data_IF_404254354970
#
_entry.id   IF_404254354970
#
_cell.length_a   1.000
_cell.length_b   1.000
_cell.length_c   1.000
_cell.angle_alpha   90.00
_cell.angle_beta   90.00
_cell.angle_gamma   90.00
#
_symmetry.space_group_name_H-M   'P 1'
#
loop_
_entity.id
_entity.type
_entity.pdbx_description
1 polymer ?
#
# COMPACT_ATOMS: atom_id res chain seq x y z
N UNK A 1 2.77 76.91 -12.49
CA UNK A 1 1.89 76.27 -12.92
C UNK A 1 2.26 74.90 -13.08
N UNK A 2 3.59 74.42 -14.10
CA UNK A 2 4.25 74.25 -14.70
C UNK A 2 4.86 72.64 -14.00
N UNK A 3 5.37 72.89 -12.37
CA UNK A 3 5.87 71.54 -11.89
C UNK A 3 4.86 70.27 -11.11
N UNK A 4 3.63 71.54 -11.05
CA UNK A 4 2.47 69.97 -10.23
C UNK A 4 1.95 69.48 -11.54
N UNK A 5 2.06 69.85 -12.67
CA UNK A 5 1.52 68.62 -13.71
C UNK A 5 2.07 67.65 -13.90
N UNK A 6 3.91 67.81 -13.73
CA UNK A 6 4.51 67.05 -14.71
C UNK A 6 4.83 65.40 -13.40
N UNK A 7 4.53 66.09 -11.85
CA UNK A 7 4.61 65.08 -10.85
C UNK A 7 3.62 64.27 -11.36
N UNK A 8 2.17 64.76 -11.57
CA UNK A 8 1.06 63.83 -11.75
C UNK A 8 1.33 62.66 -12.83
N UNK A 9 1.96 62.96 -14.04
CA UNK A 9 2.18 62.15 -15.30
C UNK A 9 3.03 61.28 -15.00
N UNK A 10 4.24 61.47 -14.17
CA UNK A 10 5.48 60.68 -13.80
C UNK A 10 4.81 59.51 -12.97
N UNK A 11 3.91 59.71 -11.74
CA UNK A 11 3.06 58.99 -10.57
C UNK A 11 2.15 57.85 -11.62
N UNK A 12 1.25 58.42 -12.66
CA UNK A 12 0.63 58.04 -13.40
C UNK A 12 0.88 56.73 -14.10
N UNK A 13 1.99 57.34 -14.64
CA UNK A 13 3.05 56.26 -15.82
C UNK A 13 3.64 55.45 -15.00
N UNK A 14 4.15 55.48 -13.44
CA UNK A 14 4.64 54.47 -12.32
C UNK A 14 3.20 53.59 -11.79
N UNK A 15 2.50 53.96 -11.86
CA UNK A 15 0.56 53.47 -11.78
C UNK A 15 0.92 51.94 -13.08
N UNK A 16 0.64 53.06 -13.89
CA UNK A 16 0.41 51.83 -14.90
C UNK A 16 1.34 50.71 -15.36
N UNK A 17 2.74 50.81 -14.77
CA UNK A 17 3.98 50.21 -15.05
C UNK A 17 3.97 48.88 -13.96
N UNK A 18 3.48 49.62 -12.78
CA UNK A 18 3.34 48.53 -11.25
C UNK A 18 2.28 47.59 -12.10
N UNK A 19 1.17 48.36 -12.26
CA UNK A 19 0.03 47.21 -12.63
C UNK A 19 -0.13 46.48 -14.03
N UNK A 20 0.80 46.84 -14.84
CA UNK A 20 1.60 45.65 -16.06
C UNK A 20 2.36 44.73 -15.84
N UNK A 21 3.13 45.00 -14.89
CA UNK A 21 3.77 43.88 -13.80
C UNK A 21 3.28 42.71 -13.14
N UNK A 22 2.19 43.64 -12.71
CA UNK A 22 0.76 42.36 -11.32
C UNK A 22 0.59 41.65 -12.49
N UNK A 23 0.16 42.22 -13.74
CA UNK A 23 -0.92 41.25 -14.39
C UNK A 23 -0.02 40.32 -15.50
N UNK A 24 1.21 40.73 -15.58
CA UNK A 24 1.96 39.96 -16.47
C UNK A 24 2.69 38.86 -15.45
N UNK A 25 2.88 38.85 -14.38
CA UNK A 25 3.03 38.37 -13.14
C UNK A 25 2.19 36.89 -13.09
N UNK A 26 0.86 37.96 -12.66
CA UNK A 26 -0.27 36.48 -12.61
C UNK A 26 -0.29 35.58 -14.15
N UNK A 27 -0.38 36.31 -14.92
CA UNK A 27 -0.26 35.87 -16.75
C UNK A 27 0.39 34.45 -16.62
N UNK A 28 1.72 34.48 -16.39
CA UNK A 28 2.93 33.61 -16.33
C UNK A 28 2.77 32.15 -15.01
N UNK A 29 1.75 32.90 -13.76
CA UNK A 29 1.76 31.97 -13.01
C UNK A 29 0.61 31.05 -13.31
N UNK A 30 -0.47 31.83 -14.29
CA UNK A 30 -1.99 31.11 -14.60
C UNK A 30 -1.18 30.14 -15.85
N UNK A 31 -0.10 30.38 -16.72
CA UNK A 31 0.22 29.86 -17.59
C UNK A 31 1.25 28.34 -16.79
N UNK A 32 1.70 28.50 -16.29
CA UNK A 32 2.30 27.66 -15.64
C UNK A 32 1.26 26.81 -14.78
N UNK A 33 0.16 26.84 -14.72
CA UNK A 33 -0.88 25.99 -13.78
C UNK A 33 -1.51 24.99 -15.40
N UNK A 34 -1.10 25.14 -16.72
CA UNK A 34 -2.13 24.77 -17.85
C UNK A 34 -1.21 24.21 -18.56
N UNK A 35 0.27 23.62 -18.10
CA UNK A 35 0.83 22.61 -19.01
C UNK A 35 -0.41 21.26 -18.68
N UNK A 36 -0.59 20.15 -19.24
CA UNK A 36 -1.36 19.20 -19.21
C UNK A 36 -0.69 18.01 -18.34
N UNK A 37 -0.84 17.53 -17.32
CA UNK A 37 -0.21 16.33 -16.85
C UNK A 37 -0.42 15.23 -17.61
N UNK A 38 1.15 15.13 -18.35
CA UNK A 38 1.32 14.04 -18.76
C UNK A 38 1.30 12.44 -18.36
N UNK A 39 1.69 12.39 -16.95
CA UNK A 39 2.08 11.03 -16.40
C UNK A 39 1.66 11.69 -14.92
N UNK A 40 0.43 10.26 -14.52
CA UNK A 40 0.06 10.51 -13.04
C UNK A 40 0.95 9.50 -12.42
N UNK A 41 1.75 9.43 -11.08
CA UNK A 41 2.03 8.67 -10.99
C UNK A 41 1.33 8.20 -9.36
N UNK A 42 1.11 7.10 -9.10
CA UNK A 42 0.39 6.70 -7.41
C UNK A 42 1.77 5.86 -7.04
N UNK A 43 2.23 6.26 -5.74
CA UNK A 43 2.86 5.57 -4.92
C UNK A 43 2.01 5.21 -3.82
N UNK A 44 2.05 3.99 -3.33
CA UNK A 44 1.78 3.82 -2.04
C UNK A 44 2.82 2.88 -1.34
N UNK A 45 3.53 3.29 -0.27
CA UNK A 45 3.94 3.04 1.01
C UNK A 45 3.37 1.92 1.83
N UNK A 46 3.42 0.68 1.28
CA UNK A 46 2.81 -0.59 2.40
C UNK A 46 2.93 -0.45 3.49
N UNK A 47 1.79 -0.35 4.63
CA UNK A 47 2.26 -0.48 6.63
C UNK A 47 2.81 1.21 6.92
N UNK A 48 2.78 2.37 6.15
CA UNK A 48 3.61 3.09 6.58
C UNK A 48 2.61 3.98 7.67
N UNK A 49 3.26 4.00 8.53
CA UNK A 49 2.36 5.26 9.12
C UNK A 49 3.38 6.34 9.64
N UNK A 50 1.97 7.45 9.47
CA UNK A 50 1.96 8.38 9.55
C UNK A 50 3.15 9.28 10.17
N UNK A 51 3.22 8.98 11.67
CA UNK A 51 4.53 9.88 12.23
C UNK A 51 5.83 9.25 11.72
N UNK A 52 6.35 8.27 10.84
CA UNK A 52 7.54 8.43 10.09
C UNK A 52 7.76 9.40 9.05
N UNK A 53 6.97 10.47 9.11
CA UNK A 53 7.31 11.63 8.31
C UNK A 53 7.93 12.67 9.26
N UNK A 54 7.28 12.61 10.56
CA UNK A 54 8.04 13.55 11.30
C UNK A 54 9.13 12.74 12.30
N UNK A 55 9.00 11.55 12.68
CA UNK A 55 9.88 11.11 13.17
C UNK A 55 11.64 10.87 12.51
N UNK A 56 11.12 10.84 11.27
CA UNK A 56 12.74 10.45 10.30
C UNK A 56 13.05 11.65 9.80
N UNK A 57 12.25 12.87 10.03
CA UNK A 57 12.28 14.35 9.12
C UNK A 57 14.06 14.50 9.11
N UNK A 58 15.10 15.00 10.20
CA UNK A 58 15.82 15.27 9.62
C UNK A 58 16.95 14.48 9.35
N UNK A 59 15.99 13.28 9.41
CA UNK A 59 17.06 12.26 9.10
C UNK A 59 17.16 12.16 7.15
N UNK A 60 15.86 12.46 6.60
CA UNK A 60 15.07 12.56 5.64
C UNK A 60 16.80 13.40 4.55
N UNK A 61 16.67 12.80 3.04
CA UNK A 61 16.88 13.74 2.14
C UNK A 61 16.11 14.88 1.78
N UNK A 62 16.62 16.28 1.22
CA UNK A 62 16.38 17.05 0.51
C UNK A 62 15.33 16.44 -0.83
N UNK A 63 15.83 15.67 -1.42
CA UNK A 63 15.29 15.04 -3.01
C UNK A 63 13.82 14.02 -2.42
N UNK A 64 14.00 13.53 -1.54
CA UNK A 64 12.66 12.56 -1.18
C UNK A 64 11.46 12.78 -0.53
N UNK A 65 11.19 12.09 0.70
CA UNK A 65 10.01 12.78 1.26
C UNK A 65 9.99 14.28 1.58
N UNK A 66 11.37 15.22 2.03
CA UNK A 66 11.15 16.83 1.88
C UNK A 66 10.89 17.23 0.97
N UNK A 67 11.07 16.90 0.00
CA UNK A 67 10.60 17.32 -1.60
C UNK A 67 9.46 17.19 -1.85
N UNK A 68 8.59 15.99 -1.44
CA UNK A 68 6.99 16.03 -1.50
C UNK A 68 6.05 16.78 -0.86
N UNK A 69 6.88 17.02 0.87
CA UNK A 69 6.19 17.44 1.64
C UNK A 69 6.32 19.62 1.50
N UNK A 70 7.72 19.36 1.02
CA UNK A 70 7.78 21.21 0.74
C UNK A 70 6.89 21.51 -1.13
N UNK A 71 7.19 20.74 -2.06
CA UNK A 71 6.68 21.07 -3.04
C UNK A 71 4.77 20.71 -3.58
N UNK A 72 4.40 20.48 -2.43
CA UNK A 72 3.04 19.37 -2.66
C UNK A 72 2.21 19.89 -1.83
N UNK A 73 1.38 19.07 -1.43
CA UNK A 73 0.43 19.63 -0.70
C UNK A 73 0.18 18.09 0.26
N UNK A 74 -0.07 18.69 1.87
CA UNK A 74 -0.34 17.38 3.12
C UNK A 74 -1.25 17.24 3.39
N UNK A 75 -2.39 16.20 3.39
CA UNK A 75 -3.07 15.71 3.93
C UNK A 75 -2.86 15.37 5.66
N UNK A 76 -3.02 16.35 6.13
CA UNK A 76 -2.49 16.02 7.81
C UNK A 76 -3.59 14.89 8.46
N UNK A 77 -4.64 14.82 8.14
CA UNK A 77 -5.90 14.28 8.68
C UNK A 77 -6.66 13.34 7.73
N UNK A 78 -5.57 12.83 6.97
CA UNK A 78 -6.78 11.72 5.95
C UNK A 78 -6.42 10.14 6.71
N UNK A 79 -7.85 9.81 7.00
CA UNK A 79 -8.44 8.18 7.46
C UNK A 79 -8.84 7.64 6.43
N UNK A 80 -8.86 6.00 6.45
CA UNK A 80 -9.36 5.32 5.95
C UNK A 80 -10.93 5.16 7.06
N UNK A 81 -11.70 5.22 6.77
CA UNK A 81 -13.44 5.09 7.39
C UNK A 81 -13.66 4.02 7.84
N UNK A 82 -13.17 2.59 7.64
CA UNK A 82 -13.71 1.29 7.79
C UNK A 82 -12.54 0.73 8.75
N UNK A 83 -13.23 -0.66 9.37
CA UNK A 83 -11.78 -1.80 9.87
C UNK A 83 -12.19 -3.07 9.67
N UNK A 84 -11.37 -4.24 9.67
CA UNK A 84 -9.97 -3.89 9.63
C UNK A 84 -9.08 -3.34 8.21
N UNK A 85 -8.23 -2.42 8.30
CA UNK A 85 -7.77 -2.23 7.21
C UNK A 85 -6.31 -3.34 7.31
N UNK A 86 -6.04 -3.24 5.48
CA UNK A 86 -4.71 -4.11 5.34
C UNK A 86 -4.77 -4.29 3.82
N UNK A 87 -3.84 -4.94 3.49
CA UNK A 87 -3.28 -4.40 2.09
C UNK A 87 -4.29 -4.46 1.01
N UNK A 88 -5.05 -5.88 0.21
CA UNK A 88 -5.72 -5.66 -0.41
C UNK A 88 -6.75 -4.73 -0.59
N UNK A 89 -7.65 -4.70 0.67
CA UNK A 89 -8.61 -3.28 1.07
C UNK A 89 -7.69 -1.46 0.80
N UNK A 90 -6.86 -1.76 1.66
CA UNK A 90 -6.50 -0.54 0.93
C UNK A 90 -5.60 -0.20 -0.27
N UNK A 91 -5.34 -0.56 -0.59
CA UNK A 91 -5.02 -0.57 -2.27
C UNK A 91 -6.27 -0.54 -3.09
N UNK A 92 -6.99 -1.46 -3.13
CA UNK A 92 -8.66 -0.89 -3.64
C UNK A 92 -9.00 0.25 -3.27
N UNK A 93 -9.29 0.28 -1.61
CA UNK A 93 -10.06 1.50 -1.51
C UNK A 93 -9.06 3.10 -1.78
N UNK A 94 -7.87 3.39 -2.01
CA UNK A 94 -7.00 4.42 -2.36
C UNK A 94 -7.16 4.47 -4.08
N UNK A 95 -6.87 3.40 -4.47
CA UNK A 95 -7.91 3.26 -6.31
C UNK A 95 -9.08 3.27 -6.92
N UNK A 96 -9.82 2.53 -5.84
CA UNK A 96 -11.09 2.93 -6.53
C UNK A 96 -12.09 4.91 -6.02
N UNK A 97 -11.20 5.12 -5.37
CA UNK A 97 -12.19 6.09 -3.82
C UNK A 97 -13.16 5.87 -3.34
N UNK A 98 -13.20 4.26 -2.79
CA UNK A 98 -14.46 3.63 -1.97
C UNK A 98 -13.92 2.88 -1.02
N UNK A 99 -15.14 2.08 -0.34
CA UNK A 99 -14.58 1.46 0.77
C UNK A 99 -14.87 -0.12 0.83
N UNK A 100 -14.26 -1.14 1.14
CA UNK A 100 -14.20 -2.23 1.00
C UNK A 100 -15.81 -2.63 0.89
N UNK A 101 -17.02 -2.50 1.27
CA UNK A 101 -17.80 -2.96 1.07
C UNK A 101 -18.78 -2.05 -0.58
N UNK A 102 -17.91 -1.48 -0.95
CA UNK A 102 -18.42 -1.17 -2.45
C UNK A 102 -17.65 -1.88 -2.97
N UNK A 103 -16.51 -1.66 -2.84
CA UNK A 103 -15.18 -2.53 -4.10
C UNK A 103 -15.10 -4.06 -3.77
N UNK A 104 -15.48 -4.31 -3.03
CA UNK A 104 -15.76 -5.82 -2.16
C UNK A 104 -14.88 -6.81 -1.74
N UNK A 105 -13.43 -5.46 -2.02
CA UNK A 105 -12.13 -6.23 -1.24
C UNK A 105 -12.47 -6.40 0.12
N UNK A 106 -12.47 -7.08 1.00
CA UNK A 106 -12.66 -7.05 2.25
C UNK A 106 -11.89 -7.55 2.98
N UNK A 107 -10.65 -7.84 2.65
CA UNK A 107 -9.36 -8.79 3.36
C UNK A 107 -8.29 -8.94 1.83
N UNK A 108 -7.02 -9.20 2.45
CA UNK A 108 -6.50 -9.99 1.61
C UNK A 108 -7.03 -11.63 1.01
N UNK A 109 -7.25 -12.55 2.17
CA UNK A 109 -8.23 -13.70 1.93
C UNK A 109 -9.20 -13.35 3.18
N UNK A 110 -10.50 -13.43 2.51
CA UNK A 110 -11.87 -13.55 3.18
C UNK A 110 -12.73 -14.59 2.52
N UNK A 111 -13.44 -15.10 3.49
CA UNK A 111 -14.66 -15.64 3.13
C UNK A 111 -15.73 -15.38 2.36
N UNK A 112 -15.67 -15.97 1.42
CA UNK A 112 -16.96 -15.84 0.03
C UNK A 112 -18.05 -16.52 0.76
N UNK A 113 -19.08 -15.91 0.75
CA UNK A 113 -20.49 -16.65 1.10
C UNK A 113 -20.90 -17.39 0.41
N UNK A 114 -20.63 -17.04 -0.54
CA UNK A 114 -21.23 -17.84 -2.22
C UNK A 114 -20.70 -19.34 -2.57
N UNK A 115 -19.24 -19.10 -2.69
CA UNK A 115 -18.80 -20.31 -2.49
C UNK A 115 -18.47 -21.04 -1.54
N UNK A 116 -18.71 -20.63 -0.46
CA UNK A 116 -18.28 -21.08 1.07
C UNK A 116 -17.23 -21.82 1.47
N UNK A 117 -16.32 -20.74 1.02
CA UNK A 117 -14.75 -20.94 0.79
C UNK A 117 -14.10 -19.53 1.22
N UNK A 118 -12.73 -19.98 1.60
CA UNK A 118 -11.81 -18.64 1.66
C UNK A 118 -11.27 -18.52 0.62
N UNK A 119 -11.02 -17.03 0.31
CA UNK A 119 -10.87 -16.68 -1.40
C UNK A 119 -9.89 -16.03 -1.35
N UNK A 120 -8.51 -15.76 -1.74
CA UNK A 120 -7.80 -14.82 -2.13
C UNK A 120 -7.90 -13.60 -2.80
N UNK A 121 -7.62 -12.14 -2.75
CA UNK A 121 -8.34 -11.14 -3.11
C UNK A 121 -7.87 -10.84 -4.68
N UNK A 122 -6.90 -11.26 -5.33
CA UNK A 122 -6.34 -11.21 -6.41
C UNK A 122 -6.10 -12.48 -6.79
N UNK A 123 -6.85 -13.78 -6.44
CA UNK A 123 -6.20 -14.97 -7.08
C UNK A 123 -7.35 -15.06 -7.99
N UNK A 124 -7.19 -15.57 -9.14
CA UNK A 124 -7.97 -16.23 -10.24
C UNK A 124 -7.28 -17.33 -11.26
N UNK A 125 -7.73 -18.58 -10.52
CA UNK A 125 -7.63 -19.81 -11.39
C UNK A 125 -7.92 -19.72 -12.91
N UNK A 126 -8.96 -18.69 -13.85
CA UNK A 126 -9.57 -18.75 -15.04
C UNK A 126 -8.06 -18.32 -15.79
N UNK A 127 -6.83 -17.57 -15.27
CA UNK A 127 -5.82 -16.91 -15.72
C UNK A 127 -4.34 -17.81 -15.67
N UNK A 128 -3.78 -17.76 -16.48
CA UNK A 128 -2.65 -19.08 -16.06
C UNK A 128 -1.12 -17.80 -16.03
N UNK A 129 -0.18 -17.95 -15.24
CA UNK A 129 1.24 -17.55 -15.21
C UNK A 129 1.88 -17.02 -15.92
N UNK A 130 2.61 -15.87 -16.04
CA UNK A 130 3.59 -15.19 -17.43
C UNK A 130 4.63 -14.94 -17.08
N UNK A 131 5.38 -15.65 -17.10
CA UNK A 131 7.23 -15.57 -16.27
C UNK A 131 7.43 -16.68 -15.84
N UNK A 132 6.49 -17.05 -15.09
CA UNK A 132 6.97 -18.42 -14.05
C UNK A 132 6.28 -19.65 -14.54
N UNK A 133 6.64 -20.93 -14.03
CA UNK A 133 6.13 -22.11 -13.63
C UNK A 133 4.97 -22.12 -12.91
N UNK A 134 5.36 -21.18 -11.41
CA UNK A 134 4.01 -21.94 -10.51
C UNK A 134 3.25 -21.27 -10.93
N UNK A 135 1.95 -21.71 -10.11
CA UNK A 135 0.86 -20.48 -9.79
C UNK A 135 0.61 -19.18 -8.99
N UNK A 136 2.16 -18.71 -8.58
CA UNK A 136 2.21 -17.21 -8.32
C UNK A 136 1.97 -16.01 -8.91
N UNK A 137 1.48 -16.60 -10.01
CA UNK A 137 1.04 -15.69 -11.34
C UNK A 137 -0.29 -15.88 -12.01
N UNK A 138 -1.43 -16.77 -11.29
CA UNK A 138 -2.52 -16.65 -11.28
C UNK A 138 -3.39 -15.83 -10.68
N UNK A 139 -3.54 -14.78 -11.49
CA UNK A 139 -3.92 -13.39 -10.61
C UNK A 139 -4.49 -12.33 -11.78
N UNK A 140 -6.21 -11.78 -11.28
CA UNK A 140 -6.70 -11.14 -11.85
C UNK A 140 -7.21 -10.20 -10.57
N UNK A 141 -8.03 -8.92 -11.24
CA UNK A 141 -8.77 -8.23 -10.42
C UNK A 141 -10.43 -8.25 -10.79
N UNK A 142 -10.85 -9.85 -10.97
CA UNK A 142 -12.23 -9.71 -11.07
C UNK A 142 -12.93 -9.84 -10.02
N UNK A 143 -12.64 -9.92 -8.92
CA UNK A 143 -12.96 -9.61 -7.49
C UNK A 143 -13.07 -8.51 -6.98
N UNK A 144 -12.66 -6.95 -7.91
CA UNK A 144 -13.13 -6.10 -7.59
C UNK A 144 -14.24 -5.22 -8.34
N UNK A 145 -15.22 -4.99 -7.55
CA UNK A 145 -16.53 -4.99 -8.07
C UNK A 145 -17.06 -3.73 -8.28
N UNK A 146 -15.64 -2.58 -8.39
CA UNK A 146 -15.67 -1.18 -8.66
C UNK A 146 -14.93 -0.88 -9.75
N UNK A 147 -14.70 0.45 -10.82
CA UNK A 147 -14.26 0.81 -11.24
C UNK A 147 -12.66 1.47 -10.33
N UNK A 148 -11.64 1.42 -11.08
CA UNK A 148 -10.50 2.19 -10.42
C UNK A 148 -10.39 3.59 -11.00
N UNK A 149 -9.56 4.57 -10.60
CA UNK A 149 -8.96 5.88 -11.31
C UNK A 149 -8.49 5.82 -12.50
N UNK A 150 -7.44 3.97 -12.73
CA UNK A 150 -6.45 3.58 -13.97
C UNK A 150 -7.80 3.37 -14.73
N UNK A 151 -8.71 2.46 -14.56
CA UNK A 151 -9.54 2.08 -15.32
C UNK A 151 -10.54 3.41 -16.14
N UNK A 152 -10.97 4.33 -15.22
CA UNK A 152 -11.44 5.68 -15.81
C UNK A 152 -10.49 6.39 -16.19
N UNK A 153 -9.38 6.69 -16.36
CA UNK A 153 -8.21 7.30 -17.18
C UNK A 153 -8.04 6.70 -18.29
N UNK A 154 -7.94 5.01 -18.62
CA UNK A 154 -8.50 4.54 -19.74
C UNK A 154 -9.81 5.02 -20.30
N UNK A 155 -10.42 4.88 -19.80
CA UNK A 155 -12.22 5.03 -20.19
C UNK A 155 -12.16 6.69 -21.38
N UNK A 156 -11.98 7.12 -20.57
CA UNK A 156 -11.76 8.61 -20.65
C UNK A 156 -11.13 8.89 -21.73
N UNK A 157 -9.50 8.15 -21.95
CA UNK A 157 -9.13 8.44 -22.79
C UNK A 157 -8.80 7.39 -24.25
N UNK A 158 -10.12 6.49 -23.98
CA UNK A 158 -10.61 5.48 -25.29
C UNK A 158 -9.51 4.73 -25.45
N UNK A 159 -8.64 4.36 -24.36
CA UNK A 159 -7.87 3.03 -24.15
C UNK A 159 -6.58 3.39 -24.51
N UNK A 160 -6.42 4.92 -24.80
CA UNK A 160 -5.24 5.47 -25.68
C UNK A 160 -3.73 5.70 -24.55
N UNK A 161 -4.64 6.20 -23.43
CA UNK A 161 -3.98 6.13 -22.42
C UNK A 161 -3.15 4.78 -21.92
N UNK A 162 -1.72 4.96 -21.33
CA UNK A 162 -0.92 3.59 -20.74
C UNK A 162 -1.34 3.64 -19.16
N UNK A 163 -1.40 2.18 -18.84
CA UNK A 163 -1.44 2.30 -17.32
C UNK A 163 -0.58 0.91 -17.15
N UNK A 164 0.16 1.15 -16.11
CA UNK A 164 1.25 0.00 -15.40
C UNK A 164 1.35 0.24 -13.96
N UNK A 165 1.42 -0.75 -13.45
CA UNK A 165 1.15 -0.87 -11.98
C UNK A 165 2.29 -2.23 -11.85
N UNK A 166 3.14 -2.06 -10.38
CA UNK A 166 3.96 -2.41 -10.38
C UNK A 166 4.23 -2.20 -8.28
N UNK A 167 4.91 -4.01 -8.18
CA UNK A 167 4.61 -3.87 -7.07
C UNK A 167 5.06 -5.30 -6.62
N UNK A 168 6.28 -5.35 -5.29
CA UNK A 168 6.35 -6.91 -5.09
C UNK A 168 5.75 -8.13 -4.28
N UNK A 169 4.40 -7.03 -4.46
CA UNK A 169 2.79 -8.17 -3.92
C UNK A 169 2.44 -8.34 -5.34
N UNK A 170 1.88 -8.94 -5.34
CA UNK A 170 0.49 -9.17 -6.53
C UNK A 170 -0.40 -8.19 -6.39
N UNK A 171 -1.22 -8.62 -4.99
CA UNK A 171 -2.20 -7.77 -4.89
C UNK A 171 -1.94 -6.04 -4.74
N UNK A 172 -0.49 -5.63 -4.45
CA UNK A 172 -0.26 -4.39 -4.60
C UNK A 172 0.20 -3.91 -5.87
N UNK A 173 0.03 -4.51 -6.83
CA UNK A 173 0.16 -4.51 -8.52
C UNK A 173 -1.35 -4.97 -9.02
N UNK A 174 -2.13 -5.87 -8.93
CA UNK A 174 -3.80 -5.88 -9.60
C UNK A 174 -4.46 -5.00 -9.44
N UNK A 175 -4.39 -4.87 -7.78
CA UNK A 175 -5.84 -3.99 -7.78
C UNK A 175 -5.57 -2.24 -8.21
N UNK A 176 -4.51 -1.79 -7.86
CA UNK A 176 -4.49 -0.55 -8.84
C UNK A 176 -4.55 -0.77 -10.07
N UNK A 177 -3.88 -1.51 -10.92
CA UNK A 177 -3.66 -1.75 -11.92
C UNK A 177 -5.14 -1.84 -12.69
N UNK A 178 -6.36 -2.43 -11.83
CA UNK A 178 -7.79 -2.33 -12.01
C UNK A 178 -7.88 -3.01 -13.55
N UNK A 179 -8.97 -3.47 -13.56
CA UNK A 179 -9.76 -3.97 -14.98
C UNK A 179 -9.23 -3.83 -16.43
N UNK A 180 -8.71 -2.22 -16.83
CA UNK A 180 -8.40 -1.88 -18.18
C UNK A 180 -6.91 -1.97 -18.01
N UNK A 181 -6.19 -2.33 -16.90
CA UNK A 181 -4.28 -1.70 -16.98
C UNK A 181 -3.49 -2.67 -18.55
N UNK A 182 -3.06 -1.76 -18.85
CA UNK A 182 -1.63 -2.45 -20.08
C UNK A 182 -1.03 -3.76 -19.80
N UNK A 183 -0.68 -3.53 -18.04
CA UNK A 183 0.09 -4.97 -17.80
C UNK A 183 0.10 -4.16 -15.89
N UNK A 184 0.11 -5.47 -15.43
CA UNK A 184 0.63 -5.23 -13.73
C UNK A 184 1.79 -6.31 -13.42
N UNK A 185 2.47 -6.14 -12.86
CA UNK A 185 3.86 -6.99 -12.67
C UNK A 185 4.28 -7.20 -11.39
N UNK A 186 4.39 -7.80 -10.86
CA UNK A 186 5.32 -8.20 -9.73
C UNK A 186 6.33 -9.30 -9.52
N UNK A 187 6.83 -9.68 -7.96
CA UNK A 187 7.88 -10.11 -8.14
C UNK A 187 7.50 -11.66 -7.16
N UNK A 188 7.74 -12.43 -8.29
CA UNK A 188 8.21 -14.09 -7.26
C UNK A 188 9.62 -14.25 -6.99
N UNK A 189 9.76 -14.62 -5.83
CA UNK A 189 11.22 -15.26 -5.02
C UNK A 189 11.87 -16.17 -5.84
N UNK A 190 11.91 -17.24 -4.76
CA UNK A 190 12.77 -18.19 -5.28
C UNK A 190 14.77 -18.28 -5.63
N UNK A 191 14.93 -19.33 -6.58
CA UNK A 191 15.89 -19.56 -7.26
C UNK A 191 16.33 -18.13 -7.96
N UNK A 192 15.41 -17.84 -8.78
CA UNK A 192 15.47 -16.75 -9.84
C UNK A 192 15.32 -15.46 -9.84
N UNK A 193 14.31 -15.19 -8.81
CA UNK A 193 14.17 -13.88 -8.28
C UNK A 193 13.33 -13.17 -9.90
N UNK A 194 12.04 -13.16 -10.51
CA UNK A 194 11.57 -12.73 -11.69
C UNK A 194 10.66 -11.90 -11.40
N UNK A 195 10.22 -11.00 -12.20
CA UNK A 195 9.19 -9.94 -12.87
C UNK A 195 8.46 -10.80 -13.31
N UNK A 196 6.84 -11.28 -13.21
CA UNK A 196 5.98 -11.89 -13.34
C UNK A 196 4.78 -11.28 -13.69
N UNK A 197 3.66 -11.65 -14.15
CA UNK A 197 2.14 -11.13 -14.65
C UNK A 197 1.14 -12.36 -14.79
N UNK A 198 0.20 -12.28 -15.21
CA UNK A 198 -0.90 -13.01 -15.68
C UNK A 198 -1.12 -13.09 -17.53
N UNK A 199 -1.94 -13.94 -17.87
CA UNK A 199 -2.45 -14.20 -18.77
C UNK A 199 -4.32 -13.19 -19.08
N UNK A 200 -4.43 -12.47 -17.86
CA UNK A 200 -5.33 -11.48 -17.67
C UNK A 200 -4.90 -10.04 -18.52
N UNK A 201 -3.69 -9.94 -18.73
CA UNK A 201 -2.71 -8.88 -19.25
C UNK A 201 -2.35 -9.50 -20.44
N UNK A 202 -1.12 -10.77 -20.72
CA UNK A 202 -0.41 -10.72 -21.55
C UNK A 202 -0.29 -12.04 -21.87
N UNK A 203 -0.05 -12.53 -23.15
CA UNK A 203 -0.09 -14.17 -23.17
C UNK A 203 1.65 -14.12 -23.27
N UNK A 204 2.52 -13.29 -22.90
CA UNK A 204 3.63 -13.67 -22.41
C UNK A 204 4.65 -11.96 -22.74
N UNK A 205 5.76 -12.19 -21.73
CA UNK A 205 5.74 -11.28 -20.89
C UNK A 205 6.63 -10.21 -22.04
N UNK A 206 6.60 -9.11 -22.49
CA UNK A 206 7.39 -7.88 -23.50
C UNK A 206 9.31 -8.23 -23.26
N UNK A 207 9.62 -7.89 -24.36
CA UNK A 207 10.91 -8.42 -24.52
C UNK A 207 11.98 -7.65 -23.75
N UNK A 208 11.52 -6.73 -23.16
CA UNK A 208 11.95 -6.07 -22.00
C UNK A 208 12.25 -6.66 -20.46
N UNK A 209 10.65 -7.03 -20.16
CA UNK A 209 10.63 -7.45 -19.10
C UNK A 209 11.47 -8.70 -18.65
N UNK A 210 11.76 -9.52 -20.03
CA UNK A 210 12.71 -10.50 -20.30
C UNK A 210 14.10 -10.71 -20.16
N UNK A 211 14.30 -9.64 -20.94
CA UNK A 211 15.76 -9.28 -20.64
C UNK A 211 15.78 -8.46 -18.84
N UNK A 212 15.19 -8.11 -18.43
CA UNK A 212 15.85 -7.39 -17.39
C UNK A 212 15.85 -8.58 -16.49
N UNK A 213 14.60 -9.78 -16.50
CA UNK A 213 14.71 -10.63 -16.03
C UNK A 213 15.93 -11.54 -15.69
N UNK A 214 16.17 -11.74 -17.53
CA UNK A 214 17.60 -12.40 -17.76
C UNK A 214 18.76 -11.66 -17.37
N UNK A 215 18.47 -10.35 -17.16
CA UNK A 215 20.44 -9.60 -16.66
C UNK A 215 20.56 -10.28 -15.77
N UNK A 216 19.62 -9.97 -14.62
CA UNK A 216 19.72 -10.97 -13.29
C UNK A 216 19.93 -9.72 -12.08
N UNK A 217 20.02 -8.59 -12.26
CA UNK A 217 20.06 -7.26 -12.26
C UNK A 217 19.99 -7.39 -10.39
N UNK A 218 18.63 -8.40 -10.00
CA UNK A 218 18.91 -8.25 -8.40
C UNK A 218 19.66 -9.07 -7.65
N UNK A 219 20.43 -9.98 -8.38
CA UNK A 219 21.62 -10.06 -8.05
C UNK A 219 22.60 -9.56 -6.87
N UNK A 220 22.86 -8.20 -7.34
CA UNK A 220 23.46 -7.10 -6.53
C UNK A 220 22.89 -6.86 -5.13
N UNK A 221 21.41 -7.85 -5.26
CA UNK A 221 21.51 -7.75 -3.39
C UNK A 221 21.58 -8.48 -2.76
N UNK A 222 21.96 -9.43 -3.26
CA UNK A 222 22.45 -10.87 -2.70
C UNK A 222 23.71 -10.65 -2.05
N UNK A 223 23.91 -9.27 -0.67
CA UNK A 223 24.64 -8.78 0.05
C UNK A 223 24.03 -8.87 1.52
N UNK A 224 25.31 -8.54 2.54
CA UNK A 224 24.73 -8.51 3.99
C UNK A 224 23.81 -6.58 3.73
N UNK A 225 22.43 -7.05 4.03
CA UNK A 225 22.12 -5.71 4.94
C UNK A 225 22.77 -5.15 6.09
N UNK A 226 23.43 -4.27 6.18
CA UNK A 226 23.90 -3.25 6.68
C UNK A 226 23.27 -1.78 6.72
N UNK A 227 23.64 -0.81 8.68
CA UNK A 227 23.25 0.02 8.45
C UNK A 227 23.64 1.08 7.38
N UNK A 228 22.20 1.89 7.14
CA UNK A 228 23.41 2.76 5.75
C UNK A 228 23.97 3.82 6.48
N UNK A 229 23.79 4.15 7.54
CA UNK A 229 24.70 5.48 8.10
C UNK A 229 25.64 4.82 9.17
N UNK A 230 26.26 5.23 10.13
CA UNK A 230 26.53 5.03 11.49
C UNK A 230 25.36 5.13 12.46
N UNK A 231 25.65 3.86 13.42
CA UNK A 231 24.80 3.37 14.08
C UNK A 231 24.22 4.98 15.16
N UNK A 232 25.20 5.61 15.47
CA UNK A 232 24.27 6.47 16.45
C UNK A 232 23.47 7.52 15.78
N UNK A 233 23.13 7.53 14.74
CA UNK A 233 22.16 8.15 13.69
C UNK A 233 20.95 7.35 14.18
N UNK A 234 20.84 6.36 14.71
CA UNK A 234 19.36 4.93 14.69
C UNK A 234 19.27 5.56 16.38
N UNK A 235 18.75 6.75 17.32
CA UNK A 235 18.55 7.24 18.19
C UNK A 235 17.10 7.08 18.18
N UNK A 236 16.33 6.67 17.15
CA UNK A 236 14.75 6.76 16.90
C UNK A 236 14.19 5.81 16.76
N UNK A 237 14.52 4.76 17.42
CA UNK A 237 14.32 2.85 17.21
C UNK A 237 14.56 2.15 18.61
N UNK A 238 14.49 1.44 18.55
CA UNK A 238 14.52 0.52 20.27
C UNK A 238 15.92 0.10 19.97
N UNK A 239 16.66 -0.75 20.88
CA UNK A 239 18.08 -1.02 21.12
C UNK A 239 18.19 -2.18 19.93
N UNK A 240 18.97 -2.46 19.20
CA UNK A 240 18.74 -3.80 18.57
C UNK A 240 18.79 -5.08 18.70
N UNK A 241 19.38 -5.46 19.97
CA UNK A 241 18.98 -6.67 20.79
C UNK A 241 18.18 -6.48 21.55
N UNK A 242 16.67 -7.02 21.02
CA UNK A 242 15.69 -7.12 21.51
C UNK A 242 14.93 -8.29 22.06
N UNK A 243 13.85 -8.53 22.51
CA UNK A 243 12.67 -9.43 22.07
C UNK A 243 11.47 -8.99 21.59
N UNK A 244 11.37 -8.48 20.61
CA UNK A 244 10.51 -7.56 19.57
C UNK A 244 10.25 -8.11 18.31
N UNK A 245 11.34 -8.38 18.47
CA UNK A 245 11.87 -8.29 16.84
C UNK A 245 11.72 -9.75 16.30
N UNK A 246 10.96 -10.45 15.08
CA UNK A 246 11.45 -11.77 14.64
C UNK A 246 12.79 -11.85 14.07
N UNK A 247 14.06 -12.87 14.11
CA UNK A 247 15.38 -13.22 13.36
C UNK A 247 14.89 -13.59 12.25
N UNK A 248 15.56 -13.71 11.04
CA UNK A 248 15.12 -13.86 9.85
C UNK A 248 15.04 -15.78 10.20
N UNK A 249 14.57 -16.63 9.36
CA UNK A 249 15.01 -17.95 9.31
C UNK A 249 16.61 -18.67 9.40
N UNK A 250 16.71 -19.21 10.59
CA UNK A 250 18.38 -19.48 10.38
C UNK A 250 19.47 -18.76 10.95
N UNK A 251 18.68 -17.40 11.43
CA UNK A 251 19.26 -16.13 12.04
C UNK A 251 19.50 -16.34 13.81
N UNK A 252 20.28 -16.24 14.68
CA UNK A 252 20.38 -16.67 15.82
C UNK A 252 19.41 -15.03 16.57
N UNK A 253 20.22 -14.36 16.16
CA UNK A 253 19.19 -12.63 16.58
C UNK A 253 18.87 -11.98 15.37
N UNK A 254 17.82 -11.14 15.71
CA UNK A 254 17.09 -10.09 14.50
C UNK A 254 18.47 -8.90 14.91
N UNK A 255 19.84 -8.62 14.83
CA UNK A 255 20.34 -7.86 14.60
C UNK A 255 21.42 -7.54 13.34
N UNK A 256 21.82 -6.20 13.31
CA UNK A 256 22.49 -5.71 12.51
C UNK A 256 24.27 -6.33 12.39
N UNK A 257 25.09 -6.74 11.42
CA UNK A 257 24.67 -7.07 9.98
C UNK A 257 23.50 -8.13 10.25
N UNK A 258 22.55 -8.07 8.94
CA UNK A 258 21.91 -9.48 8.19
C UNK A 258 22.71 -9.90 7.74
N UNK A 259 23.38 -10.89 7.50
CA UNK A 259 23.96 -11.73 6.59
C UNK A 259 23.21 -12.31 5.85
N UNK A 260 22.61 -11.93 4.70
CA UNK A 260 21.25 -12.38 3.74
C UNK A 260 21.94 -13.27 3.10
N UNK A 261 23.22 -13.58 2.28
CA UNK A 261 23.95 -14.56 1.63
C UNK A 261 23.97 -15.78 2.82
N UNK A 262 24.62 -15.68 3.80
CA UNK A 262 23.98 -17.43 4.78
C UNK A 262 22.72 -17.24 4.77
N UNK A 263 21.44 -16.51 4.93
CA UNK A 263 20.47 -16.55 5.45
C UNK A 263 19.66 -17.45 3.85
N UNK A 264 19.82 -17.19 2.99
CA UNK A 264 18.97 -17.36 1.49
C UNK A 264 18.36 -18.19 1.33
N UNK A 265 19.03 -19.43 1.28
CA UNK A 265 18.59 -20.61 0.56
C UNK A 265 17.21 -21.30 2.15
N UNK A 266 17.56 -20.45 3.38
CA UNK A 266 16.14 -20.75 4.48
C UNK A 266 15.00 -20.01 3.83
N UNK A 267 15.40 -18.88 3.40
CA UNK A 267 14.06 -17.47 3.59
C UNK A 267 13.85 -17.81 1.81
N UNK A 268 14.17 -19.00 1.13
CA UNK A 268 12.99 -18.67 -0.04
C UNK A 268 14.01 -17.87 -1.81
N UNK A 269 15.33 -17.87 -0.89
CA UNK A 269 16.44 -17.51 -2.22
C UNK A 269 16.34 -15.83 -2.16
N UNK A 270 15.93 -15.64 -3.74
CA UNK A 270 15.76 -14.32 -4.02
C UNK A 270 14.29 -13.43 -3.20
N UNK A 271 13.29 -14.39 -2.71
CA UNK A 271 11.85 -14.16 -1.80
C UNK A 271 12.56 -13.32 -0.67
N UNK A 272 13.68 -13.71 0.23
CA UNK A 272 14.24 -13.05 1.51
C UNK A 272 14.10 -11.03 1.14
N UNK A 273 14.59 -11.07 -0.14
CA UNK A 273 14.81 -9.35 -0.33
C UNK A 273 13.56 -8.60 -0.29
N UNK A 274 12.12 -9.21 -0.16
CA UNK A 274 10.68 -8.61 0.31
C UNK A 274 10.94 -8.00 1.52
N UNK A 275 11.45 -8.86 2.88
CA UNK A 275 11.88 -8.50 3.59
C UNK A 275 13.00 -7.65 4.26
N UNK A 276 13.58 -6.56 3.23
CA UNK A 276 14.41 -5.44 3.33
C UNK A 276 14.50 -4.74 2.26
N UNK A 277 15.12 -3.52 2.79
CA UNK A 277 14.81 -2.46 2.11
C UNK A 277 15.29 -2.52 0.87
N UNK A 278 15.99 -3.67 0.42
CA UNK A 278 16.32 -3.86 -1.36
C UNK A 278 15.25 -4.51 -2.30
N UNK A 279 14.34 -5.16 -1.23
CA UNK A 279 13.13 -5.31 -2.13
C UNK A 279 12.58 -3.73 -2.34
N UNK A 280 12.57 -2.87 -1.59
CA UNK A 280 12.16 -1.32 -2.72
C UNK A 280 12.78 -1.37 -3.28
N UNK A 281 14.46 -1.10 -3.51
CA UNK A 281 15.28 -0.90 -4.48
C UNK A 281 15.56 -1.45 -5.61
N UNK A 282 15.29 -2.80 -5.67
CA UNK A 282 14.94 -3.32 -6.68
C UNK A 282 13.84 -3.00 -7.11
N UNK A 283 12.45 -2.94 -7.07
CA UNK A 283 11.23 -1.93 -7.35
C UNK A 283 11.38 -1.13 -8.11
N UNK A 284 12.47 0.21 -7.23
CA UNK A 284 12.64 1.06 -8.12
C UNK A 284 13.62 0.97 -9.35
N UNK A 285 14.15 -0.11 -9.35
CA UNK A 285 14.95 -0.39 -10.87
C UNK A 285 14.10 -0.83 -11.72
N UNK A 286 13.14 -1.62 -11.15
CA UNK A 286 12.02 -2.13 -12.44
C UNK A 286 10.99 -1.39 -12.88
N UNK A 287 10.32 -0.46 -11.96
CA UNK A 287 9.58 0.99 -12.48
C UNK A 287 10.27 2.08 -13.35
N UNK A 288 11.73 2.25 -12.56
CA UNK A 288 12.75 3.14 -13.79
C UNK A 288 12.40 2.66 -15.05
N UNK A 289 12.87 1.10 -15.10
CA UNK A 289 13.08 0.50 -16.66
C UNK A 289 11.35 0.40 -17.22
N UNK A 290 10.41 0.31 -16.65
CA UNK A 290 9.54 0.53 -17.12
C UNK A 290 8.84 1.80 -17.85
N UNK A 291 9.39 2.88 -16.73
CA UNK A 291 8.93 4.07 -17.02
C UNK A 291 9.44 4.65 -18.63
N UNK A 292 10.79 3.76 -18.69
CA UNK A 292 11.54 4.25 -20.30
C UNK A 292 10.91 3.48 -21.12
N UNK A 293 10.93 2.04 -21.00
CA UNK A 293 10.21 1.22 -22.06
C UNK A 293 9.20 1.38 -22.68
N UNK A 294 8.22 1.97 -21.93
CA UNK A 294 6.77 1.61 -22.17
C UNK A 294 6.54 3.09 -22.77
N UNK A 295 7.77 4.46 -22.72
CA UNK A 295 7.17 5.89 -23.31
C UNK A 295 6.48 6.50 -21.92
N UNK A 296 6.37 5.94 -20.66
CA UNK A 296 5.46 6.88 -20.35
C UNK A 296 5.48 8.16 -20.09
N UNK A 297 4.78 9.18 -20.22
CA UNK A 297 4.24 10.72 -20.27
C UNK A 297 4.87 11.23 -21.31
N UNK A 298 5.17 10.58 -22.71
CA UNK A 298 5.57 11.09 -23.83
C UNK A 298 5.28 12.18 -24.69
N UNK A 299 3.96 11.53 -24.67
CA UNK A 299 3.09 11.38 -25.82
C UNK A 299 1.84 12.53 -25.09
N UNK A 300 1.00 12.97 -25.81
CA UNK A 300 -0.23 14.38 -24.97
C UNK A 300 -1.30 13.68 -24.43
N UNK A 301 -1.21 12.49 -24.73
CA UNK A 301 -2.54 11.56 -23.76
C UNK A 301 -1.71 11.07 -22.16
N UNK A 302 -2.21 11.35 -21.14
CA UNK A 302 -1.88 11.60 -19.73
C UNK A 302 -2.12 9.78 -19.73
N UNK A 303 -0.59 9.05 -19.26
CA UNK A 303 -0.41 7.76 -18.67
C UNK A 303 -0.13 7.14 -16.90
N UNK A 304 -0.75 6.54 -16.32
CA UNK A 304 -0.44 5.91 -15.22
C UNK A 304 0.45 5.28 -14.83
N UNK A 305 1.19 5.33 -13.68
CA UNK A 305 2.55 4.43 -13.48
C UNK A 305 2.30 4.19 -11.63
N UNK A 306 1.34 2.90 -11.81
CA UNK A 306 1.23 2.73 -9.95
C UNK A 306 2.08 1.79 -9.54
N UNK A 307 2.86 2.42 -8.51
CA UNK A 307 4.10 1.43 -7.44
C UNK A 307 3.94 1.78 -6.34
N UNK A 308 4.10 0.17 -5.74
CA UNK A 308 3.63 -0.31 -4.20
C UNK A 308 5.10 -0.62 -3.85
N UNK A 309 5.57 0.10 -2.59
CA UNK A 309 6.72 0.01 -1.70
C UNK A 309 6.37 -0.92 -1.00
N UNK A 310 6.26 -2.11 -1.26
CA UNK A 310 5.60 -3.32 -0.45
C UNK A 310 6.62 -3.99 1.16
N UNK A 311 8.05 -3.53 0.54
CA UNK A 311 9.14 -4.47 1.61
C UNK A 311 9.00 -3.75 2.87
N UNK A 312 8.54 -2.59 3.03
CA UNK A 312 8.11 -1.40 4.67
C UNK A 312 7.04 -2.36 5.39
N UNK A 313 6.22 -2.94 4.46
CA UNK A 313 5.44 -4.34 4.91
C UNK A 313 5.50 -5.13 5.83
N UNK A 314 6.34 -6.00 4.85
CA UNK A 314 7.82 -7.31 5.32
C UNK A 314 8.16 -6.75 6.50
N UNK A 315 9.19 -5.74 6.72
CA UNK A 315 10.03 -5.28 7.34
C UNK A 315 9.45 -5.07 8.61
N UNK A 316 8.05 -4.03 8.53
CA UNK A 316 7.39 -4.40 9.85
C UNK A 316 6.74 -5.02 10.30
N UNK A 317 6.34 -6.21 9.72
CA UNK A 317 5.96 -7.94 9.92
C UNK A 317 7.13 -8.50 10.96
N UNK A 318 8.38 -8.16 10.17
CA UNK A 318 9.37 -9.33 10.55
C UNK A 318 10.33 -8.49 11.87
N UNK A 319 10.39 -7.48 11.87
CA UNK A 319 11.20 -6.66 13.01
C UNK A 319 10.08 -5.66 14.39
N UNK A 320 8.67 -5.55 13.53
CA UNK A 320 8.09 -4.58 14.34
C UNK A 320 8.24 -2.89 14.03
N UNK A 321 7.52 -2.28 14.08
CA UNK A 321 7.35 -0.46 13.90
C UNK A 321 8.33 -0.21 14.71
N UNK A 322 9.29 -0.42 15.61
CA UNK A 322 10.06 0.77 16.16
C UNK A 322 11.44 0.30 15.99
N UNK A 323 11.76 -1.01 15.25
CA UNK A 323 13.02 -1.44 15.04
C UNK A 323 14.23 -0.47 14.32
N UNK A 324 15.24 -0.85 14.50
CA UNK A 324 16.27 -0.16 13.85
C UNK A 324 15.94 -0.57 11.77
N UNK A 325 15.75 -1.75 11.89
CA UNK A 325 15.32 -2.04 10.58
C UNK A 325 14.38 -1.22 9.73
N UNK A 326 13.24 -0.90 10.60
CA UNK A 326 11.97 0.03 10.06
C UNK A 326 12.97 0.83 9.64
N UNK A 327 13.52 1.87 10.60
CA UNK A 327 14.32 3.22 10.60
C UNK A 327 15.40 2.90 9.36
N UNK A 328 15.74 1.84 9.32
CA UNK A 328 17.20 2.02 7.83
C UNK A 328 16.48 1.72 7.03
N UNK A 329 15.46 0.80 6.85
CA UNK A 329 13.69 0.90 5.29
C UNK A 329 13.70 2.15 5.21
N UNK A 330 13.24 2.75 5.67
CA UNK A 330 12.56 4.07 5.33
C UNK A 330 13.57 5.08 5.37
N UNK A 331 15.03 5.05 5.93
CA UNK A 331 15.91 5.97 5.21
C UNK A 331 16.29 5.81 3.72
N UNK A 332 16.57 4.28 3.26
CA UNK A 332 16.71 4.42 1.99
C UNK A 332 15.66 4.50 1.22
N UNK A 333 14.36 3.96 1.55
CA UNK A 333 12.74 4.41 0.53
C UNK A 333 12.88 6.36 0.33
N UNK A 334 13.19 6.91 1.40
CA UNK A 334 13.84 8.05 0.89
C UNK A 334 14.33 8.31 -0.43
N UNK A 335 15.60 8.10 -0.10
CA UNK A 335 16.74 7.68 -1.58
C UNK A 335 16.33 7.49 -2.76
N UNK A 336 15.14 6.04 -2.89
CA UNK A 336 14.58 5.72 -3.28
C UNK A 336 13.35 6.52 -4.64
N UNK A 337 13.08 7.24 -3.46
CA UNK A 337 11.68 8.06 -4.00
C UNK A 337 12.81 9.39 -3.93
N UNK A 338 13.56 9.76 -4.32
CA UNK A 338 14.42 11.05 -4.44
C UNK A 338 15.32 10.73 -6.16
N UNK A 339 15.85 9.26 -6.21
CA UNK A 339 16.25 8.31 -7.23
C UNK A 339 14.96 8.31 -8.30
N UNK A 340 13.36 7.53 -7.82
CA UNK A 340 12.06 7.79 -8.70
C UNK A 340 11.97 9.59 -9.28
N UNK A 341 11.84 10.35 -8.53
CA UNK A 341 11.35 11.89 -9.11
C UNK A 341 12.09 12.63 -9.74
N UNK A 342 14.15 12.17 -9.11
CA UNK A 342 14.95 12.72 -10.72
C UNK A 342 14.26 11.75 -11.83
N UNK A 343 14.55 10.37 -12.22
CA UNK A 343 13.97 10.15 -13.51
C UNK A 343 12.81 10.83 -13.70
N UNK A 344 11.93 10.76 -13.74
CA UNK A 344 10.48 11.56 -13.29
C UNK A 344 10.91 13.18 -14.38
N UNK A 345 11.22 13.78 -13.39
CA UNK A 345 12.03 15.50 -14.07
C UNK A 345 12.89 15.28 -14.98
N UNK A 346 13.43 14.16 -15.43
CA UNK A 346 14.44 13.81 -17.09
C UNK A 346 13.57 13.42 -18.11
N UNK A 347 12.15 12.40 -17.39
CA UNK A 347 12.08 11.77 -18.53
C UNK A 347 10.94 12.43 -19.11
N UNK A 348 10.39 12.85 -17.64
CA UNK A 348 8.53 13.62 -18.23
C UNK A 348 8.73 14.84 -18.47
N UNK A 349 9.45 15.56 -17.85
CA UNK A 349 9.82 17.24 -17.02
C UNK A 349 9.33 17.25 -16.19
N UNK A 350 9.67 18.33 -15.57
CA UNK A 350 9.43 18.95 -13.98
C UNK A 350 7.93 19.52 -14.48
N UNK A 351 7.12 19.78 -13.60
CA UNK A 351 5.89 20.30 -13.78
C UNK A 351 5.18 19.50 -14.82
N UNK A 352 5.73 18.20 -14.91
CA UNK A 352 4.76 17.25 -16.36
C UNK A 352 4.17 16.31 -15.64
N UNK A 353 4.17 16.12 -14.97
CA UNK A 353 3.34 15.19 -14.31
C UNK A 353 2.79 14.94 -12.88
N UNK A 354 2.04 14.39 -12.34
CA UNK A 354 1.22 14.83 -10.93
C UNK A 354 1.82 13.48 -9.98
N UNK A 355 2.32 13.41 -9.09
CA UNK A 355 2.54 12.64 -7.50
C UNK A 355 1.53 12.32 -6.67
N UNK A 356 0.85 11.63 -6.49
CA UNK A 356 0.51 11.46 -4.97
C UNK A 356 1.42 10.36 -4.42
N UNK A 357 1.42 10.45 -2.76
CA UNK A 357 1.65 9.28 -2.32
C UNK A 357 1.09 8.95 -0.82
N UNK A 358 0.76 8.12 -0.21
CA UNK A 358 -0.25 7.64 0.76
C UNK A 358 0.05 5.97 1.06
N UNK A 359 -0.28 5.59 2.36
CA UNK A 359 -0.25 4.41 2.26
C UNK A 359 -1.79 3.53 2.98
N UNK A 360 -2.02 2.39 2.71
CA UNK A 360 -2.86 1.37 2.20
C UNK A 360 -3.08 0.96 3.76
N UNK A 361 -2.25 0.79 4.83
CA UNK A 361 -2.55 1.11 6.29
C UNK A 361 -1.33 1.40 6.89
N UNK A 362 -1.48 1.20 8.05
CA UNK A 362 -0.26 1.54 9.55
C UNK A 362 0.14 -0.29 9.61
N UNK A 363 0.34 -0.24 10.60
CA UNK A 363 0.39 -0.84 11.95
C UNK A 363 0.82 -0.35 13.95
N UNK A 364 0.53 -1.19 14.44
CA UNK A 364 0.60 -0.86 16.24
C UNK A 364 2.06 -0.68 16.30
N UNK A 365 2.04 -0.91 17.20
CA UNK A 365 3.65 -1.03 18.00
C UNK A 365 3.59 -2.97 18.52
N UNK A 366 4.65 -3.14 18.82
CA UNK A 366 4.66 -4.44 19.31
C UNK A 366 4.05 -4.51 21.12
N UNK A 367 3.41 -5.64 21.21
CA UNK A 367 2.72 -5.58 22.42
C UNK A 367 3.79 -5.91 23.41
N UNK A 368 4.38 -6.37 23.27
CA UNK A 368 5.71 -6.71 24.20
C UNK A 368 6.00 -5.61 24.87
N UNK A 369 6.68 -4.59 23.99
CA UNK A 369 7.15 -3.45 23.74
C UNK A 369 6.19 -2.38 24.79
N UNK A 370 4.75 -2.44 24.72
CA UNK A 370 4.00 -1.39 25.14
C UNK A 370 3.87 -2.24 26.55
N UNK A 371 4.02 -2.68 27.00
CA UNK A 371 3.99 -3.60 28.47
C UNK A 371 5.27 -3.19 28.84
N UNK A 372 6.61 -3.29 28.34
CA UNK A 372 8.17 -3.05 28.66
C UNK A 372 7.65 -1.36 28.71
N UNK A 373 6.98 -0.62 28.43
CA UNK A 373 6.80 0.84 28.59
C UNK A 373 5.72 0.81 29.74
N UNK A 374 5.38 -0.01 30.49
CA UNK A 374 4.02 0.14 31.01
C UNK A 374 2.90 0.14 30.48
N UNK A 375 2.55 0.36 29.23
CA UNK A 375 1.30 0.62 28.64
C UNK A 375 0.47 -0.40 28.44
N UNK A 376 -0.58 -0.69 28.71
CA UNK A 376 -1.27 -1.98 28.76
C UNK A 376 -1.92 -2.30 27.12
N UNK A 377 -1.16 -3.53 27.15
CA UNK A 377 -1.30 -4.31 25.85
C UNK A 377 -1.01 -5.71 25.96
N UNK A 378 -1.76 -6.51 24.72
CA UNK A 378 -1.51 -8.46 25.17
C UNK A 378 -1.58 -8.55 23.62
N UNK A 379 -1.90 -9.69 23.50
CA UNK A 379 -2.18 -10.79 22.33
C UNK A 379 -3.21 -11.19 22.47
N UNK A 380 -4.26 -11.80 21.25
CA UNK A 380 -5.51 -12.04 21.39
C UNK A 380 -5.52 -13.32 20.94
N UNK A 381 -5.78 -14.32 21.54
CA UNK A 381 -5.62 -15.69 21.37
C UNK A 381 -6.83 -16.22 20.09
N UNK A 382 -6.44 -15.71 19.06
CA UNK A 382 -7.99 -16.11 18.06
C UNK A 382 -8.33 -17.37 18.18
N UNK A 383 -7.27 -18.53 18.74
CA UNK A 383 -7.94 -19.96 18.42
C UNK A 383 -8.97 -20.23 19.45
N UNK A 384 -8.49 -19.68 20.94
CA UNK A 384 -9.62 -19.74 21.90
C UNK A 384 -10.77 -18.86 21.48
N UNK A 385 -10.70 -17.63 21.08
CA UNK A 385 -12.39 -17.16 20.79
C UNK A 385 -12.74 -17.61 20.00
N UNK A 386 -12.37 -18.76 18.92
CA UNK A 386 -12.99 -19.43 17.87
C UNK A 386 -13.98 -20.57 18.66
N UNK A 387 -12.97 -21.31 19.24
CA UNK A 387 -13.84 -22.55 20.21
C UNK A 387 -14.02 -22.07 21.85
N UNK A 388 -14.43 -20.98 21.89
CA UNK A 388 -15.44 -20.23 22.51
C UNK A 388 -16.67 -19.92 22.08
N UNK A 389 -16.28 -19.77 20.57
CA UNK A 389 -17.66 -19.12 20.04
C UNK A 389 -18.71 -20.89 19.91
N UNK A 390 -17.77 -21.66 19.13
CA UNK A 390 -18.07 -22.81 18.65
C UNK A 390 -19.06 -23.75 19.87
N UNK A 391 -18.63 -23.46 20.86
CA UNK A 391 -18.82 -24.24 22.21
C UNK A 391 -19.98 -23.25 22.80
N UNK A 392 -20.26 -22.49 22.94
CA UNK A 392 -21.35 -21.39 22.92
C UNK A 392 -22.59 -21.93 21.74
N UNK A 393 -22.05 -21.65 21.06
CA UNK A 393 -23.19 -21.75 19.98
C UNK A 393 -23.87 -23.17 20.10
N UNK A 394 -22.81 -24.45 20.26
CA UNK A 394 -23.08 -26.19 20.32
C UNK A 394 -24.56 -25.79 21.73
N UNK A 395 -23.53 -25.10 22.88
CA UNK A 395 -24.44 -25.18 23.53
C UNK A 395 -26.01 -24.27 24.27
N UNK A 396 -25.93 -23.41 23.54
CA UNK A 396 -27.10 -22.44 23.43
C UNK A 396 -28.31 -23.15 22.50
N UNK A 397 -27.63 -23.59 21.00
CA UNK A 397 -28.63 -23.70 20.13
C UNK A 397 -28.19 -25.38 19.65
N UNK A 398 -27.53 -26.43 20.62
CA UNK A 398 -27.66 -27.74 20.19
C UNK A 398 -27.19 -28.56 18.92
N UNK A 399 -26.51 -27.35 18.24
CA UNK A 399 -25.84 -27.83 16.79
C UNK A 399 -24.33 -26.64 16.49
N UNK A 400 -23.96 -26.62 15.66
CA UNK A 400 -22.56 -25.89 15.14
C UNK A 400 -23.25 -25.31 14.14
N UNK A 401 -23.48 -23.62 14.72
CA UNK A 401 -24.03 -23.13 13.74
C UNK A 401 -23.14 -21.94 12.55
N UNK A 402 -21.27 -22.52 12.62
CA UNK A 402 -20.26 -21.36 12.31
C UNK A 402 -19.77 -21.90 10.81
N UNK A 403 -20.09 -21.50 10.02
CA UNK A 403 -18.79 -21.67 8.83
C UNK A 403 -17.90 -21.06 8.72
N UNK A 404 -17.40 -20.13 9.06
CA UNK A 404 -15.90 -20.05 8.74
C UNK A 404 -15.99 -17.94 10.08
N UNK A 405 -14.91 -18.32 10.55
CA UNK A 405 -14.23 -17.16 11.18
C UNK A 405 -13.05 -16.20 10.54
N UNK A 406 -13.27 -15.38 10.07
CA UNK A 406 -11.92 -14.68 9.44
C UNK A 406 -12.32 -13.36 9.39
N UNK A 407 -11.09 -12.01 8.82
CA UNK A 407 -11.19 -10.85 9.38
C UNK A 407 -11.43 -10.41 10.25
N UNK A 408 -12.12 -10.94 11.60
CA UNK A 408 -12.98 -9.82 12.84
C UNK A 408 -14.41 -10.29 12.13
N UNK A 409 -15.01 -11.77 11.44
CA UNK A 409 -16.19 -11.75 11.23
C UNK A 409 -16.58 -12.98 11.85
N UNK A 410 -17.88 -13.26 12.19
CA UNK A 410 -18.43 -14.64 12.85
C UNK A 410 -19.30 -15.20 10.94
N UNK A 411 -19.09 -15.65 10.47
CA UNK A 411 -20.14 -15.85 9.10
C UNK A 411 -21.09 -17.28 10.14
N UNK A 412 -22.21 -17.12 10.07
CA UNK A 412 -23.02 -18.09 10.27
C UNK A 412 -23.76 -18.90 9.02
N UNK A 413 -23.63 -20.23 9.59
CA UNK A 413 -24.49 -21.26 8.19
C UNK A 413 -26.16 -20.94 8.42
N UNK A 414 -26.77 -19.87 7.28
CA UNK A 414 -27.56 -19.60 7.75
C UNK A 414 -28.64 -20.94 7.00
N UNK A 415 -28.18 -21.95 6.49
CA UNK A 415 -29.15 -23.36 5.98
C UNK A 415 -29.41 -24.09 7.20
N UNK A 416 -28.45 -23.91 8.06
CA UNK A 416 -28.35 -24.90 9.38
C UNK A 416 -29.37 -24.55 10.34
N UNK A 417 -28.73 -22.81 10.15
CA UNK A 417 -30.11 -22.22 10.91
C UNK A 417 -31.72 -22.21 10.78
N UNK A 418 -32.03 -22.02 9.06
CA UNK A 418 -33.22 -22.02 8.91
C UNK A 418 -33.89 -23.38 9.20
N UNK A 419 -32.43 -24.51 9.04
CA UNK A 419 -33.14 -25.95 9.12
C UNK A 419 -33.14 -26.00 10.27
N UNK A 420 -33.03 -25.65 11.88
CA UNK A 420 -33.74 -25.71 12.76
C UNK A 420 -34.83 -24.71 13.67
N UNK A 421 -35.33 -23.96 12.30
CA UNK A 421 -36.16 -23.20 12.78
C UNK A 421 -35.79 -22.04 13.58
N UNK A 422 -34.58 -21.60 13.82
CA UNK A 422 -34.29 -20.92 14.58
C UNK A 422 -34.19 -19.35 13.61
N UNK A 423 -34.36 -18.24 14.61
CA UNK A 423 -34.12 -16.82 13.94
C UNK A 423 -32.71 -16.36 13.79
N UNK A 424 -32.68 -15.78 12.57
CA UNK A 424 -30.85 -15.82 12.38
C UNK A 424 -30.47 -14.42 12.94
N UNK A 425 -31.45 -13.31 13.12
CA UNK A 425 -31.20 -12.13 14.24
C UNK A 425 -30.54 -12.39 15.31
N UNK A 426 -31.76 -13.39 15.97
CA UNK A 426 -32.01 -13.99 17.69
C UNK A 426 -30.56 -14.75 17.79
N UNK A 427 -29.96 -15.72 16.75
CA UNK A 427 -28.91 -16.32 17.03
C UNK A 427 -27.16 -14.95 16.79
N UNK A 428 -27.50 -14.30 16.00
CA UNK A 428 -26.34 -13.20 15.55
C UNK A 428 -26.80 -12.26 17.12
N UNK A 429 -27.34 -12.40 17.96
CA UNK A 429 -28.04 -10.88 18.81
C UNK A 429 -27.17 -11.88 20.30
N UNK A 430 -27.17 -13.08 19.89
CA UNK A 430 -27.32 -13.92 21.62
C UNK A 430 -25.45 -14.13 21.32
N UNK A 431 -25.08 -14.45 19.72
CA UNK A 431 -23.55 -14.38 19.45
C UNK A 431 -22.96 -13.33 20.09
N UNK A 432 -23.53 -11.90 19.34
CA UNK A 432 -22.79 -10.35 20.32
C UNK A 432 -22.76 -10.47 21.25
N UNK A 433 -23.60 -10.82 21.95
CA UNK A 433 -23.81 -10.49 23.76
C UNK A 433 -22.54 -11.23 24.84
N UNK A 434 -22.85 -12.73 23.81
CA UNK A 434 -21.37 -13.26 24.66
C UNK A 434 -20.32 -13.19 24.26
N UNK A 435 -19.75 -12.74 23.19
CA UNK A 435 -18.59 -11.75 23.18
C UNK A 435 -18.24 -10.55 23.27
N UNK A 436 -19.58 -9.93 23.36
CA UNK A 436 -19.20 -8.36 24.47
C UNK A 436 -18.93 -9.07 25.97
N UNK A 437 -19.14 -9.85 26.19
CA UNK A 437 -18.70 -10.54 27.99
C UNK A 437 -17.16 -10.48 28.19
N UNK A 438 -16.91 -11.28 27.07
CA UNK A 438 -15.18 -11.23 27.41
C UNK A 438 -14.16 -10.13 27.25
N UNK A 439 -13.66 -10.48 28.01
CA UNK A 439 -12.25 -9.02 28.54
C UNK A 439 -11.39 -8.89 27.60
N UNK A 440 -11.45 -10.10 26.18
CA UNK A 440 -10.52 -9.25 24.99
C UNK A 440 -11.38 -9.16 23.68
N UNK A 441 -12.59 -8.91 24.29
CA UNK A 441 -13.02 -8.31 23.09
C UNK A 441 -14.02 -6.90 23.46
N UNK A 442 -13.80 -5.88 22.68
CA UNK A 442 -13.92 -4.87 23.31
C UNK A 442 -15.64 -4.56 22.28
N UNK A 443 -15.89 -4.72 21.70
CA UNK A 443 -17.28 -4.62 20.72
C UNK A 443 -17.29 -5.83 19.67
N UNK A 444 -18.85 -6.06 19.63
CA UNK A 444 -19.49 -6.79 18.69
C UNK A 444 -20.53 -6.59 18.30
N UNK A 445 -20.93 -6.29 17.20
CA UNK A 445 -21.68 -6.25 16.32
C UNK A 445 -22.59 -6.60 15.56
N UNK A 446 -23.70 -6.74 15.21
CA UNK A 446 -24.45 -7.47 14.44
C UNK A 446 -24.69 -7.21 13.07
N UNK A 447 -24.94 -8.04 12.12
CA UNK A 447 -24.89 -7.46 10.94
C UNK A 447 -26.05 -6.05 10.83
N UNK A 448 -27.16 -6.70 11.43
CA UNK A 448 -28.48 -5.77 11.43
C UNK A 448 -28.31 -4.22 12.02
N UNK A 449 -27.65 -4.23 13.32
CA UNK A 449 -26.82 -3.42 13.87
C UNK A 449 -25.85 -2.01 13.16
N UNK A 450 -25.20 -2.99 12.58
CA UNK A 450 -24.44 -2.05 11.54
C UNK A 450 -24.87 -1.84 10.30
N UNK A 451 -25.74 -2.55 9.68
CA UNK A 451 -26.67 -1.26 8.71
C UNK A 451 -27.79 -0.44 9.22
N UNK A 452 -28.00 -0.74 10.54
CA UNK A 452 -28.84 0.69 10.85
C UNK A 452 -27.93 1.87 11.64
N UNK A 453 -26.68 1.28 12.00
CA UNK A 453 -26.13 2.84 12.53
C UNK A 453 -26.15 3.61 11.77
N UNK A 454 -26.50 4.69 11.93
CA UNK A 454 -25.98 6.26 11.29
C UNK A 454 -24.53 6.62 11.92
N UNK A 455 -23.39 6.30 10.88
CA UNK A 455 -22.45 7.08 10.92
C UNK A 455 -22.21 8.95 11.29
N UNK A 456 -22.22 9.48 12.37
CA UNK A 456 -22.31 10.53 12.90
C UNK A 456 -20.71 11.33 12.29
N UNK A 457 -20.31 12.01 11.56
CA UNK A 457 -19.13 12.75 10.81
C UNK A 457 -18.41 12.82 12.21
N UNK A 458 -16.94 12.66 12.63
CA UNK A 458 -16.57 12.93 13.17
C UNK A 458 -16.02 12.13 14.52
N UNK A 459 -16.61 10.68 14.46
CA UNK A 459 -16.55 10.02 16.04
C UNK A 459 -15.76 9.00 14.78
N UNK A 460 -14.36 7.95 15.20
CA UNK A 460 -14.16 7.57 14.98
C UNK A 460 -14.23 5.82 15.12
#
# INVERSE_FOLDING_TARGET
MYAKNCLRFTALYFFLFVSSLMFAQKATESEAMKAPTKLVVGVVVDQMRYDYLTRFWDQYSEGGFKRLVHGGFVAKNHHFNYAPTSTGPGHASVYTGTTPATHGIIGNDFFDIASGSMVYCAGDDQYASVGVSSDEGKMSPHRLLTSTMTDQLRLHYKNKAKVISISVKDRGAVLPGGHMANAAYWFVGGEQGLWVTSTYYMDALPKWVADFNAQQSIAQYKKPWNLLYNEKKYDLSVADDNLYEGPFKGEQKPVFPHDLPALWNQNGGYGILRATPYGNSMLTDFALEALKQEDLGQDKTPDFLAISYSSTDYVGHQFGVDSKEVQDTYLRLDLEIARLLKALDRQVGTGQYTLFLTADHAAIPVPAYLQDQKIPAGYVEANAIKQGIDQFVQDRFGAGLVSNISNNQVFLDRKAIQGLGLDLDEVQAALADYLQERTDIAHAYTARTLKSTQFVSGIP
#
